data_IF_439328430996
#
_entry.id   IF_439328430996
#
_cell.length_a   1.000
_cell.length_b   1.000
_cell.length_c   1.000
_cell.angle_alpha   90.00
_cell.angle_beta   90.00
_cell.angle_gamma   90.00
#
_symmetry.space_group_name_H-M   'P 1'
#
loop_
_entity.id
_entity.type
_entity.pdbx_description
1 polymer ?
#
# COMPACT_ATOMS: atom_id res chain seq x y z
N UNK A 1 17.98 -3.93 -6.68
CA UNK A 1 17.04 -2.66 -5.98
C UNK A 1 15.90 -2.74 -7.45
N UNK A 2 14.29 -2.95 -6.89
CA UNK A 2 13.39 -2.79 -8.32
C UNK A 2 12.27 -1.77 -7.55
N UNK A 3 12.21 -0.78 -7.94
CA UNK A 3 11.78 0.57 -7.74
C UNK A 3 10.66 1.25 -8.53
N UNK A 4 9.50 1.47 -8.14
CA UNK A 4 8.30 1.88 -9.40
C UNK A 4 7.81 3.02 -8.64
N UNK A 5 7.27 4.32 -9.44
CA UNK A 5 6.36 5.23 -9.06
C UNK A 5 5.51 5.45 -9.86
N UNK A 6 4.38 5.45 -9.44
CA UNK A 6 2.77 5.62 -10.48
C UNK A 6 2.38 7.06 -10.06
N UNK A 7 2.09 7.85 -11.08
CA UNK A 7 1.14 9.05 -10.81
C UNK A 7 -0.08 8.88 -11.70
N UNK A 8 -1.78 9.20 -11.08
CA UNK A 8 -2.45 9.27 -12.03
C UNK A 8 -3.28 10.66 -11.47
N UNK A 9 -2.99 11.23 -12.50
CA UNK A 9 -4.25 12.56 -12.52
C UNK A 9 -5.34 12.55 -13.26
N UNK A 10 -6.55 12.10 -13.13
CA UNK A 10 -7.89 11.97 -13.57
C UNK A 10 -9.12 12.13 -13.37
N UNK A 11 -9.95 13.17 -14.11
CA UNK A 11 -10.94 13.59 -13.66
C UNK A 11 -12.40 13.19 -14.15
N UNK A 12 -12.34 11.72 -14.68
CA UNK A 12 -13.34 10.92 -14.79
C UNK A 12 -12.81 9.87 -14.17
N UNK A 13 -13.02 9.39 -13.14
CA UNK A 13 -13.10 8.38 -12.13
C UNK A 13 -14.41 7.67 -11.72
N UNK A 14 -15.18 6.84 -12.21
CA UNK A 14 -16.55 6.35 -11.97
C UNK A 14 -16.11 4.96 -10.70
N UNK A 15 -17.30 5.55 -9.45
CA UNK A 15 -17.45 4.13 -8.87
C UNK A 15 -18.75 3.73 -9.00
N UNK A 16 -19.20 2.52 -9.01
CA UNK A 16 -20.30 2.03 -8.84
C UNK A 16 -20.53 1.37 -7.64
N UNK A 17 -21.87 1.72 -6.83
CA UNK A 17 -22.36 0.66 -6.09
C UNK A 17 -23.19 -0.27 -6.14
N UNK A 18 -23.35 -0.85 -4.83
CA UNK A 18 -24.63 -2.08 -4.98
C UNK A 18 -25.86 -1.46 -5.31
N UNK A 19 -26.59 -0.54 -5.47
CA UNK A 19 -27.68 -0.33 -5.25
C UNK A 19 -27.77 0.22 -6.98
N UNK A 20 -26.85 0.21 -7.80
CA UNK A 20 -26.66 0.30 -8.88
C UNK A 20 -26.28 2.13 -9.77
N UNK A 21 -25.87 2.86 -8.23
CA UNK A 21 -25.96 4.11 -8.46
C UNK A 21 -24.09 4.37 -8.85
N UNK A 22 -24.19 4.88 -9.88
CA UNK A 22 -22.66 4.83 -10.68
C UNK A 22 -22.55 6.54 -10.15
N UNK A 23 -21.24 6.54 -9.32
CA UNK A 23 -20.60 8.16 -8.95
C UNK A 23 -19.44 8.82 -9.62
N UNK A 24 -19.57 9.63 -9.40
CA UNK A 24 -18.43 10.26 -10.32
C UNK A 24 -16.94 11.20 -9.80
N UNK A 25 -16.14 10.95 -9.90
CA UNK A 25 -14.88 11.59 -9.30
C UNK A 25 -13.95 12.32 -10.23
N UNK A 26 -13.26 13.25 -9.84
CA UNK A 26 -11.67 13.17 -10.06
C UNK A 26 -10.68 12.85 -9.03
N UNK A 27 -9.61 12.47 -9.64
CA UNK A 27 -8.65 12.04 -8.72
C UNK A 27 -7.30 11.96 -8.57
N UNK A 28 -6.48 12.13 -7.80
CA UNK A 28 -5.06 12.35 -7.68
C UNK A 28 -4.47 10.81 -7.17
N UNK A 29 -3.98 9.78 -7.40
CA UNK A 29 -3.52 8.84 -7.16
C UNK A 29 -1.81 8.94 -7.46
N UNK A 30 -1.13 8.62 -6.42
CA UNK A 30 0.04 8.16 -5.96
C UNK A 30 0.24 6.94 -5.45
N UNK A 31 1.32 6.28 -6.39
CA UNK A 31 1.89 5.17 -5.66
C UNK A 31 3.61 4.80 -5.72
N UNK A 32 3.82 4.33 -4.57
CA UNK A 32 5.27 4.11 -4.46
C UNK A 32 5.51 2.33 -4.48
N UNK A 33 6.49 1.57 -5.02
CA UNK A 33 6.65 0.28 -4.76
C UNK A 33 8.30 0.35 -4.64
N UNK A 34 8.83 -0.16 -3.70
CA UNK A 34 10.15 -0.46 -3.49
C UNK A 34 10.68 -1.92 -3.30
N UNK A 35 11.40 -2.55 -3.72
CA UNK A 35 11.58 -3.84 -3.57
C UNK A 35 13.33 -4.13 -3.07
N UNK A 36 13.71 -3.75 -2.26
CA UNK A 36 15.26 -4.52 -2.20
C UNK A 36 15.38 -6.48 -1.81
N UNK A 37 16.22 -6.66 -2.70
CA UNK A 37 16.69 -8.22 -2.20
C UNK A 37 18.47 -8.11 -1.89
N UNK A 38 19.62 -8.33 -0.82
CA UNK A 38 20.16 -8.44 -1.00
C UNK A 38 21.36 -9.53 -0.20
N UNK A 39 21.66 -10.28 -0.81
CA UNK A 39 22.52 -11.69 0.14
C UNK A 39 23.75 -11.08 0.99
N UNK A 40 23.25 -11.48 1.94
CA UNK A 40 24.53 -11.04 3.01
C UNK A 40 26.03 -11.90 2.89
N UNK A 41 25.75 -13.08 2.87
CA UNK A 41 26.39 -14.43 2.26
C UNK A 41 25.81 -15.67 1.55
N UNK A 42 26.84 -16.56 0.95
CA UNK A 42 26.30 -17.69 0.62
C UNK A 42 25.27 -18.51 0.86
N UNK A 43 24.68 -18.30 2.27
CA UNK A 43 23.46 -18.80 2.96
C UNK A 43 22.48 -17.94 3.30
N UNK A 44 22.48 -16.64 3.18
CA UNK A 44 21.90 -15.84 3.85
C UNK A 44 21.02 -14.76 3.21
N UNK A 45 20.03 -14.22 2.87
CA UNK A 45 19.48 -12.97 2.51
C UNK A 45 18.73 -12.01 2.66
N UNK A 46 18.41 -10.90 2.79
CA UNK A 46 17.15 -9.90 3.13
C UNK A 46 16.09 -10.16 1.80
N UNK A 47 15.23 -9.35 1.80
CA UNK A 47 14.14 -9.27 1.43
C UNK A 47 13.40 -7.83 2.29
N UNK A 48 13.60 -6.49 1.67
CA UNK A 48 12.90 -5.72 2.10
C UNK A 48 11.54 -5.20 1.05
N UNK A 49 10.53 -4.80 1.36
CA UNK A 49 9.08 -4.57 0.35
C UNK A 49 8.53 -3.52 1.17
N UNK A 50 8.44 -2.56 0.43
CA UNK A 50 7.70 -1.20 0.89
C UNK A 50 6.82 -0.56 -0.16
N UNK A 51 5.64 -0.92 0.54
CA UNK A 51 4.19 0.03 -0.79
C UNK A 51 3.81 0.96 0.39
N UNK A 52 3.07 1.89 -0.62
CA UNK A 52 2.12 2.90 -0.21
C UNK A 52 1.73 3.30 -1.88
N UNK A 53 0.16 3.79 -1.11
CA UNK A 53 -0.70 4.53 -2.20
C UNK A 53 -1.24 5.84 -1.38
N UNK A 54 -1.56 6.68 -1.94
CA UNK A 54 -2.45 7.41 -1.63
C UNK A 54 -2.96 8.30 -2.39
N UNK A 55 -4.47 8.53 -2.24
CA UNK A 55 -5.32 8.66 -3.09
C UNK A 55 -6.59 9.92 -2.50
N UNK A 56 -6.66 11.10 -3.02
CA UNK A 56 -7.63 11.81 -2.99
C UNK A 56 -8.19 12.13 -4.03
N UNK A 57 -9.67 12.32 -3.51
CA UNK A 57 -11.05 11.99 -4.82
C UNK A 57 -11.69 12.90 -4.36
N UNK A 58 -12.56 13.97 -5.51
CA UNK A 58 -12.72 14.71 -5.27
C UNK A 58 -13.88 14.71 -5.84
N UNK A 59 -15.75 14.36 -5.94
CA UNK A 59 -16.80 14.33 -6.11
C UNK A 59 -17.45 15.30 -7.44
N UNK A 60 -17.68 14.81 -9.13
CA UNK A 60 -17.78 15.93 -9.66
C UNK A 60 -19.60 16.05 -10.04
N UNK A 61 -20.18 17.33 -10.28
CA UNK A 61 -21.39 17.28 -10.49
C UNK A 61 -21.42 16.56 -12.05
N UNK A 62 -22.49 15.59 -12.11
CA UNK A 62 -22.83 14.63 -12.83
C UNK A 62 -23.60 15.93 -14.17
N UNK A 63 -23.49 15.69 -15.35
CA UNK A 63 -23.80 16.43 -16.30
C UNK A 63 -25.13 15.36 -16.97
N UNK A 64 -25.62 13.96 -16.46
CA UNK A 64 -26.64 13.51 -16.82
C UNK A 64 -27.02 12.76 -15.03
N UNK A 65 -28.55 12.40 -15.57
CA UNK A 65 -28.93 11.51 -14.20
C UNK A 65 -28.87 10.71 -14.00
N UNK A 66 -27.89 9.80 -15.18
CA UNK A 66 -27.24 8.32 -14.87
C UNK A 66 -26.11 8.41 -14.02
N UNK A 67 -26.17 9.40 -13.22
CA UNK A 67 -24.73 9.65 -12.26
C UNK A 67 -25.51 10.38 -11.51
N UNK A 68 -24.62 10.17 -9.91
CA UNK A 68 -24.72 11.05 -9.19
C UNK A 68 -23.46 11.48 -8.10
N UNK A 69 -23.44 12.57 -7.76
CA UNK A 69 -22.41 13.51 -7.07
C UNK A 69 -21.65 12.44 -5.96
N UNK A 70 -19.97 11.82 -6.03
CA UNK A 70 -19.86 11.48 -5.20
C UNK A 70 -19.44 12.52 -4.04
N UNK A 71 -19.55 12.00 -2.36
CA UNK A 71 -18.68 12.73 -1.92
C UNK A 71 -16.96 12.74 -1.65
N UNK A 72 -16.16 13.83 -1.57
CA UNK A 72 -15.02 13.93 -1.15
C UNK A 72 -13.98 13.29 -0.27
N UNK A 73 -12.84 12.34 -0.33
CA UNK A 73 -12.71 11.42 0.54
C UNK A 73 -10.91 11.44 -0.05
N UNK A 74 -10.09 11.55 1.18
CA UNK A 74 -8.74 10.97 0.94
C UNK A 74 -8.58 9.12 1.74
N UNK A 75 -7.57 8.45 1.06
CA UNK A 75 -7.09 7.14 1.33
C UNK A 75 -5.95 7.28 1.21
N UNK A 76 -5.19 6.82 2.18
CA UNK A 76 -3.92 6.35 2.23
C UNK A 76 -3.46 4.94 2.98
N UNK A 77 -2.45 4.21 2.07
CA UNK A 77 -2.12 2.81 2.70
C UNK A 77 -0.77 2.49 2.68
N UNK A 78 -0.09 1.65 3.98
CA UNK A 78 1.57 1.98 3.45
C UNK A 78 1.31 0.29 4.01
N UNK A 79 2.70 -0.14 3.48
CA UNK A 79 2.77 -1.22 3.68
C UNK A 79 4.18 -2.02 3.70
N UNK A 80 4.98 -2.05 4.57
CA UNK A 80 6.38 -2.66 4.96
C UNK A 80 6.30 -4.06 5.36
N UNK A 81 7.04 -5.35 4.80
CA UNK A 81 7.87 -6.25 4.73
C UNK A 81 9.17 -6.56 5.04
N UNK A 82 9.65 -6.62 5.68
CA UNK A 82 11.52 -7.10 6.30
C UNK A 82 11.37 -8.59 6.14
N UNK A 83 11.87 -9.43 5.40
CA UNK A 83 11.74 -10.92 5.63
C UNK A 83 13.89 -11.00 5.48
N UNK A 84 14.25 -12.08 6.54
CA UNK A 84 15.42 -12.26 6.42
C UNK A 84 15.60 -13.89 6.59
N UNK A 85 16.55 -14.70 5.63
CA UNK A 85 16.28 -16.08 5.34
C UNK A 85 17.98 -16.06 5.54
N UNK A 86 17.82 -17.58 6.60
CA UNK A 86 19.14 -18.53 6.62
C UNK A 86 18.89 -19.83 6.21
N UNK A 87 19.81 -20.25 5.21
CA UNK A 87 19.73 -21.51 4.91
C UNK A 87 20.49 -22.20 6.15
N UNK A 88 20.62 -23.35 6.14
CA UNK A 88 21.56 -24.46 6.89
C UNK A 88 21.66 -25.63 5.95
N UNK A 89 22.92 -26.21 6.75
CA UNK A 89 24.00 -26.79 5.41
C UNK A 89 23.10 -28.55 5.10
N UNK A 90 22.13 -28.78 5.88
CA UNK A 90 21.37 -29.73 5.39
C UNK A 90 19.96 -29.63 5.17
N UNK A 91 20.44 -28.22 4.09
CA UNK A 91 18.94 -27.53 3.22
C UNK A 91 17.85 -27.06 3.36
N UNK A 92 17.98 -27.04 5.25
CA UNK A 92 16.47 -26.62 6.14
C UNK A 92 16.94 -24.95 6.16
N UNK A 93 15.80 -24.05 5.96
CA UNK A 93 15.83 -22.74 6.30
C UNK A 93 14.78 -22.02 6.84
N UNK A 94 15.39 -21.04 7.96
CA UNK A 94 15.36 -20.59 9.00
C UNK A 94 14.40 -19.00 8.11
N UNK A 95 13.71 -18.70 8.24
CA UNK A 95 12.89 -17.20 7.87
C UNK A 95 12.91 -16.26 9.35
N UNK A 96 12.97 -15.24 9.17
CA UNK A 96 12.49 -14.31 10.07
C UNK A 96 11.63 -12.83 9.57
N UNK A 97 10.34 -12.71 9.51
CA UNK A 97 9.50 -11.99 9.12
C UNK A 97 8.88 -10.73 10.13
N UNK A 98 9.44 -9.47 9.45
CA UNK A 98 8.36 -8.46 10.62
C UNK A 98 7.39 -7.79 9.27
N UNK A 99 6.71 -7.55 9.40
CA UNK A 99 5.55 -6.76 8.74
C UNK A 99 5.06 -5.63 9.16
N UNK A 100 4.46 -4.54 9.21
CA UNK A 100 3.99 -3.34 9.07
C UNK A 100 3.26 -2.72 8.29
N UNK A 101 2.10 -2.94 8.76
CA UNK A 101 0.97 -2.27 7.64
C UNK A 101 -0.15 -1.15 8.15
N UNK A 102 -0.43 0.13 7.42
CA UNK A 102 -1.22 1.05 8.45
C UNK A 102 -2.03 2.07 6.98
N UNK A 103 -3.00 2.36 7.54
CA UNK A 103 -4.28 3.12 6.80
C UNK A 103 -4.49 4.65 7.49
N UNK A 104 -4.45 5.55 6.55
CA UNK A 104 -5.28 6.51 6.84
C UNK A 104 -6.54 7.47 5.87
N UNK A 105 -7.60 7.33 6.22
CA UNK A 105 -8.99 7.80 6.01
C UNK A 105 -9.79 8.84 5.67
N UNK A 106 -8.52 9.72 6.53
CA UNK A 106 -8.94 11.47 6.85
C UNK A 106 -10.11 12.03 5.50
N UNK A 107 -10.90 12.82 6.26
CA UNK A 107 -11.64 13.34 6.05
C UNK A 107 -10.96 14.63 5.56
N UNK A 108 -10.27 15.35 5.88
CA UNK A 108 -9.74 16.57 5.90
C UNK A 108 -9.19 16.80 4.31
N UNK A 109 -9.83 18.12 4.02
CA UNK A 109 -10.09 18.73 2.90
C UNK A 109 -8.48 18.60 2.52
N UNK A 110 -8.21 19.38 3.02
CA UNK A 110 -6.39 20.00 2.81
C UNK A 110 -4.91 19.36 3.21
N UNK A 111 -5.41 17.80 3.37
CA UNK A 111 -4.40 17.22 3.59
C UNK A 111 -3.51 16.89 2.89
N UNK A 112 -2.09 17.16 3.08
CA UNK A 112 -1.13 16.63 1.61
C UNK A 112 -0.64 15.13 1.46
N UNK A 113 -0.16 14.88 0.36
CA UNK A 113 -0.25 13.55 0.21
C UNK A 113 1.21 12.98 1.47
N UNK A 114 2.35 14.04 1.96
CA UNK A 114 3.47 13.70 2.76
C UNK A 114 2.55 13.44 3.96
N UNK A 115 1.26 13.99 4.54
CA UNK A 115 0.76 13.75 5.80
C UNK A 115 -0.05 12.19 5.42
N UNK A 116 -0.60 12.39 4.70
CA UNK A 116 -1.11 10.53 4.29
C UNK A 116 -0.26 9.90 4.24
N UNK A 117 0.50 9.80 4.16
CA UNK A 117 2.04 8.67 3.68
C UNK A 117 2.66 8.80 5.45
N UNK A 118 2.34 10.39 6.17
CA UNK A 118 3.51 9.65 7.40
C UNK A 118 2.22 9.33 8.06
N UNK A 119 0.76 9.87 8.34
CA UNK A 119 0.05 8.92 8.92
C UNK A 119 -0.85 7.38 8.93
N UNK A 120 -0.64 7.45 7.77
CA UNK A 120 -0.45 5.59 7.24
C UNK A 120 0.74 4.70 7.67
N UNK A 121 1.94 5.58 7.80
CA UNK A 121 3.11 5.05 8.55
C UNK A 121 3.22 4.90 10.05
N UNK A 122 2.48 6.49 10.42
CA UNK A 122 2.92 6.37 11.83
C UNK A 122 1.68 5.80 12.42
N UNK A 123 0.56 5.25 11.99
CA UNK A 123 -1.47 4.28 12.21
C UNK A 123 -0.75 3.16 12.10
N UNK A 124 0.08 2.19 12.58
CA UNK A 124 -0.59 0.82 11.98
C UNK A 124 -1.57 -0.12 12.44
N UNK A 125 -2.01 -0.56 11.45
CA UNK A 125 -3.51 -1.46 11.69
C UNK A 125 -2.92 -2.66 12.41
N UNK A 126 -1.75 -3.12 11.55
CA UNK A 126 -1.00 -4.51 11.90
C UNK A 126 0.33 -4.18 11.81
N UNK A 127 1.09 -4.93 13.44
CA UNK A 127 2.55 -5.03 13.37
C UNK A 127 2.77 -6.38 13.66
N UNK A 128 3.80 -6.95 13.09
CA UNK A 128 3.98 -8.47 13.28
C UNK A 128 5.40 -8.83 13.29
N UNK A 129 6.01 -9.95 13.86
CA UNK A 129 7.32 -10.50 14.16
C UNK A 129 6.69 -12.26 13.62
N UNK A 130 7.25 -12.94 13.00
CA UNK A 130 7.36 -14.13 12.77
C UNK A 130 8.27 -14.84 12.38
N UNK A 131 8.54 -15.73 13.20
CA UNK A 131 9.83 -16.88 12.74
C UNK A 131 9.08 -18.22 12.31
N UNK A 132 9.60 -18.65 11.68
CA UNK A 132 9.45 -19.57 10.73
C UNK A 132 10.43 -20.99 10.36
N UNK A 133 10.53 -22.37 10.25
CA UNK A 133 11.39 -22.94 10.21
C UNK A 133 10.90 -24.03 9.39
N UNK A 134 11.94 -24.23 8.04
CA UNK A 134 11.81 -25.25 6.84
C UNK A 134 12.28 -25.98 7.20
N UNK A 135 11.81 -27.46 8.25
CA UNK A 135 13.07 -28.68 8.46
C UNK A 135 13.27 -29.65 6.72
N UNK A 136 14.21 -29.58 6.83
CA UNK A 136 14.37 -31.12 5.47
C UNK A 136 15.14 -32.04 6.55
N UNK A 137 14.62 -33.23 5.79
CA UNK A 137 14.99 -35.02 6.68
C UNK A 137 15.94 -35.12 5.60
#
# INVERSE_FOLDING_TARGET
>A
LNANYTYIDSDDWLIGNSDGEVKRYSRYLNKIYAKLIARLDGSSDITVTTQWFGLKAKGIEPHSDMYSRGDDFNFSQFALQARYRKKLDNGSSVYLVYSHNGIDDSLEDDIDFSQLASNAIANPLQKSITAKINWVF
#
